data_IF_496258918322
#
_entry.id   IF_496258918322
#
_cell.length_a   1.000
_cell.length_b   1.000
_cell.length_c   1.000
_cell.angle_alpha   90.00
_cell.angle_beta   90.00
_cell.angle_gamma   90.00
#
_symmetry.space_group_name_H-M   'P 1'
#
loop_
_entity.id
_entity.type
_entity.pdbx_description
1 polymer ?
#
# COMPACT_ATOMS: atom_id res chain seq x y z
N UNK A 1 15.94 -28.85 25.35
CA UNK A 1 16.27 -29.04 24.22
C UNK A 1 15.07 -30.04 23.21
N UNK A 2 14.19 -29.28 22.24
CA UNK A 2 13.28 -29.53 21.18
C UNK A 2 13.95 -29.96 20.40
N UNK A 3 13.52 -31.13 20.08
CA UNK A 3 13.97 -32.37 19.28
C UNK A 3 12.90 -32.25 18.33
N UNK A 4 13.23 -31.76 17.13
CA UNK A 4 11.92 -31.41 16.05
C UNK A 4 11.73 -32.43 14.84
N UNK A 5 12.96 -33.86 15.30
CA UNK A 5 12.88 -34.73 14.24
C UNK A 5 12.50 -35.62 14.62
N UNK A 6 11.60 -35.76 16.32
CA UNK A 6 11.34 -37.17 17.00
C UNK A 6 9.98 -36.99 17.07
N UNK A 7 8.68 -38.42 17.07
CA UNK A 7 7.37 -38.14 16.69
C UNK A 7 6.78 -39.28 17.38
N UNK A 8 6.20 -39.11 18.14
CA UNK A 8 5.48 -40.26 19.07
C UNK A 8 4.60 -40.66 18.07
N UNK A 9 4.29 -41.74 17.60
CA UNK A 9 3.35 -42.59 17.16
C UNK A 9 2.21 -43.31 17.99
N UNK A 10 1.04 -42.97 18.26
CA UNK A 10 0.02 -43.53 18.69
C UNK A 10 -0.13 -44.59 18.06
N UNK A 11 -0.71 -45.38 17.19
CA UNK A 11 -0.89 -46.69 16.59
C UNK A 11 0.09 -47.28 16.82
N UNK A 12 1.22 -46.89 17.11
CA UNK A 12 2.53 -48.02 17.03
C UNK A 12 3.15 -47.81 18.67
N UNK A 13 2.43 -47.06 19.39
CA UNK A 13 3.30 -47.14 21.17
C UNK A 13 4.23 -46.53 20.80
N UNK A 14 4.95 -46.02 20.44
CA UNK A 14 6.44 -45.50 20.60
C UNK A 14 6.82 -44.33 19.19
N UNK A 15 8.39 -44.21 19.55
CA UNK A 15 8.75 -42.78 18.90
C UNK A 15 9.88 -42.84 17.48
N UNK A 16 9.25 -42.45 16.68
CA UNK A 16 10.31 -42.63 15.27
C UNK A 16 10.66 -41.50 14.87
N UNK A 17 11.66 -41.07 14.40
CA UNK A 17 12.32 -40.17 14.16
C UNK A 17 12.05 -40.17 12.17
N UNK A 18 11.44 -38.80 11.88
CA UNK A 18 10.64 -39.18 11.11
C UNK A 18 11.69 -38.75 9.51
N UNK A 19 12.79 -37.71 9.78
CA UNK A 19 13.64 -37.94 8.63
C UNK A 19 14.25 -39.34 8.68
N UNK A 20 14.29 -39.72 9.32
CA UNK A 20 15.06 -41.03 9.13
C UNK A 20 13.74 -42.40 8.53
N UNK A 21 13.18 -41.91 9.04
CA UNK A 21 11.82 -43.12 8.12
C UNK A 21 11.83 -42.57 6.49
N UNK A 22 11.72 -41.51 6.68
CA UNK A 22 11.59 -40.68 5.01
C UNK A 22 12.83 -40.91 4.37
N UNK A 23 13.83 -41.10 4.74
CA UNK A 23 15.05 -40.53 3.88
C UNK A 23 16.55 -41.74 4.09
N UNK A 24 16.27 -42.52 5.40
CA UNK A 24 17.54 -43.48 5.24
C UNK A 24 17.12 -44.82 4.29
N UNK A 25 18.54 -45.07 3.92
CA UNK A 25 18.73 -45.70 2.95
C UNK A 25 19.71 -46.78 3.64
N UNK A 26 19.12 -47.90 3.65
CA UNK A 26 19.95 -48.75 4.00
C UNK A 26 21.08 -49.44 3.26
N UNK A 27 22.08 -48.77 3.52
CA UNK A 27 23.64 -48.96 3.10
C UNK A 27 24.13 -50.07 3.60
N UNK A 28 24.80 -51.40 2.54
CA UNK A 28 25.59 -51.89 3.50
C UNK A 28 25.11 -52.92 4.95
N UNK A 29 25.86 -53.47 5.38
CA UNK A 29 25.85 -53.90 6.68
C UNK A 29 24.56 -52.88 7.89
N UNK A 30 24.14 -52.28 7.40
CA UNK A 30 23.78 -50.63 8.69
C UNK A 30 22.13 -51.12 8.51
N UNK A 31 21.98 -52.29 9.63
CA UNK A 31 19.96 -52.13 9.76
C UNK A 31 20.05 -50.57 10.42
N UNK A 32 18.32 -50.59 10.12
CA UNK A 32 17.55 -49.89 10.04
C UNK A 32 16.94 -50.06 11.50
N UNK A 33 17.86 -50.14 12.60
CA UNK A 33 16.77 -50.58 13.70
C UNK A 33 16.03 -49.50 14.25
N UNK A 34 15.41 -49.48 15.65
CA UNK A 34 14.43 -48.55 16.35
C UNK A 34 14.61 -47.03 15.97
N UNK A 35 13.82 -46.49 15.93
CA UNK A 35 12.97 -45.08 15.31
C UNK A 35 12.94 -44.99 14.11
N UNK A 36 13.63 -46.26 12.91
CA UNK A 36 13.05 -45.82 11.70
C UNK A 36 11.86 -47.42 11.22
N UNK A 37 12.45 -48.24 11.31
CA UNK A 37 11.63 -50.07 10.81
C UNK A 37 10.81 -49.66 12.29
N UNK A 38 11.26 -49.40 13.61
CA UNK A 38 10.47 -49.94 14.29
C UNK A 38 10.37 -48.81 15.64
N UNK A 39 9.21 -48.58 16.24
CA UNK A 39 9.20 -47.28 17.67
C UNK A 39 10.39 -47.77 18.68
N UNK A 40 10.75 -46.74 19.14
CA UNK A 40 11.59 -46.86 20.42
C UNK A 40 10.13 -46.64 21.54
N UNK A 41 10.59 -47.92 22.08
CA UNK A 41 9.67 -47.96 23.35
C UNK A 41 10.26 -48.21 24.41
N UNK A 42 11.93 -48.55 24.72
CA UNK A 42 11.89 -48.44 25.57
C UNK A 42 12.58 -47.35 26.63
N UNK A 43 11.27 -46.24 27.51
CA UNK A 43 11.72 -45.02 28.12
C UNK A 43 13.08 -45.24 28.80
N UNK A 44 12.95 -46.49 29.53
CA UNK A 44 14.29 -46.19 31.18
C UNK A 44 15.67 -45.90 30.26
N UNK A 45 15.95 -46.03 28.79
CA UNK A 45 17.18 -45.57 28.82
C UNK A 45 17.42 -44.61 27.72
N UNK A 46 16.14 -43.67 27.33
CA UNK A 46 16.07 -42.81 26.20
C UNK A 46 17.00 -41.62 26.49
N UNK A 47 17.24 -41.00 27.24
CA UNK A 47 17.61 -39.87 28.29
C UNK A 47 19.07 -40.20 28.32
N UNK A 48 20.09 -39.13 28.69
CA UNK A 48 21.40 -39.47 28.83
C UNK A 48 22.77 -39.62 28.16
N UNK A 49 23.82 -39.56 28.44
CA UNK A 49 25.21 -40.06 27.49
C UNK A 49 24.94 -41.01 26.39
N UNK A 50 24.36 -42.08 27.04
CA UNK A 50 24.45 -43.11 26.59
C UNK A 50 22.66 -43.67 25.99
N UNK A 51 21.64 -42.56 26.49
CA UNK A 51 20.48 -42.57 25.93
C UNK A 51 20.36 -43.10 24.53
N UNK A 52 18.94 -43.98 24.72
CA UNK A 52 18.77 -44.43 22.67
C UNK A 52 18.61 -43.40 21.45
N UNK A 53 18.06 -41.77 22.43
CA UNK A 53 17.78 -40.83 21.57
C UNK A 53 19.42 -40.50 20.92
N UNK A 54 20.25 -40.24 22.32
CA UNK A 54 21.78 -39.80 21.60
C UNK A 54 22.62 -40.71 20.73
N UNK A 55 22.37 -41.77 21.18
CA UNK A 55 22.88 -42.89 20.25
C UNK A 55 22.29 -42.54 18.54
N UNK A 56 21.04 -42.81 18.81
CA UNK A 56 20.92 -42.58 17.53
C UNK A 56 20.86 -41.17 16.44
N UNK A 57 21.25 -40.25 17.11
CA UNK A 57 21.61 -38.92 16.70
C UNK A 57 23.28 -39.24 16.07
N UNK A 58 23.86 -39.91 16.77
CA UNK A 58 25.21 -40.37 16.14
C UNK A 58 25.87 -41.32 15.57
N UNK A 59 24.40 -41.83 14.81
CA UNK A 59 24.43 -42.57 13.38
C UNK A 59 24.45 -41.97 12.23
N UNK A 60 25.65 -42.16 11.88
CA UNK A 60 25.82 -41.45 10.04
C UNK A 60 24.76 -41.48 8.95
N UNK A 61 23.66 -42.52 9.10
CA UNK A 61 22.39 -42.27 8.11
C UNK A 61 21.74 -41.12 8.76
N UNK A 62 21.41 -40.89 10.06
CA UNK A 62 21.14 -40.13 10.84
C UNK A 62 20.55 -38.91 10.28
N UNK A 63 22.41 -37.94 10.39
CA UNK A 63 22.81 -37.16 9.93
C UNK A 63 22.15 -36.60 8.23
N UNK A 64 22.36 -37.97 7.17
CA UNK A 64 22.29 -37.84 5.78
C UNK A 64 20.43 -37.48 5.70
N UNK A 65 20.10 -38.53 6.72
CA UNK A 65 18.53 -38.27 6.43
C UNK A 65 18.01 -36.85 7.00
N UNK A 66 18.66 -36.11 7.83
CA UNK A 66 18.63 -34.66 8.84
C UNK A 66 19.06 -34.04 6.82
N UNK A 67 19.57 -34.08 6.53
CA UNK A 67 20.18 -33.05 5.34
C UNK A 67 19.61 -33.37 4.12
N UNK A 68 19.39 -34.48 3.66
CA UNK A 68 18.08 -34.88 2.88
C UNK A 68 16.56 -34.33 2.75
N UNK A 69 16.07 -34.62 4.27
CA UNK A 69 15.06 -33.69 4.75
C UNK A 69 15.16 -32.09 4.82
N UNK A 70 15.96 -31.65 5.03
CA UNK A 70 16.27 -30.12 4.84
C UNK A 70 16.61 -30.14 3.41
N UNK A 71 16.81 -30.78 2.30
CA UNK A 71 17.40 -30.34 1.01
C UNK A 71 15.67 -30.70 0.46
N UNK A 72 14.99 -31.59 1.09
CA UNK A 72 13.60 -31.55 0.40
C UNK A 72 13.06 -30.61 0.57
N UNK A 73 12.72 -30.19 2.11
CA UNK A 73 12.20 -28.90 2.67
C UNK A 73 12.26 -27.67 1.34
N UNK A 74 13.33 -27.22 1.27
CA UNK A 74 14.06 -26.52 0.38
C UNK A 74 13.63 -26.34 -0.90
N UNK A 75 13.98 -27.33 -1.69
CA UNK A 75 13.39 -27.72 -2.76
C UNK A 75 12.12 -27.34 -2.79
N UNK A 76 11.10 -27.94 -2.09
CA UNK A 76 9.84 -27.63 -2.45
C UNK A 76 9.13 -26.53 -2.09
N UNK A 77 9.94 -25.31 -0.96
CA UNK A 77 9.49 -23.83 -0.79
C UNK A 77 10.24 -23.55 -1.94
N UNK A 78 11.44 -23.42 -2.91
CA UNK A 78 11.51 -23.15 -3.83
C UNK A 78 10.26 -23.02 -5.37
N UNK A 79 10.01 -24.33 -4.91
CA UNK A 79 8.63 -24.57 -6.40
C UNK A 79 7.05 -24.18 -6.01
N UNK A 80 7.23 -24.22 -4.55
CA UNK A 80 6.28 -23.21 -3.75
C UNK A 80 5.99 -21.97 -3.82
N UNK A 81 6.92 -21.02 -4.25
CA UNK A 81 7.32 -19.62 -4.38
C UNK A 81 6.90 -19.71 -5.42
N UNK A 82 8.02 -20.49 -6.75
CA UNK A 82 7.82 -20.29 -8.25
C UNK A 82 6.07 -20.40 -8.57
N UNK A 83 5.36 -21.60 -7.73
CA UNK A 83 3.62 -21.44 -8.10
C UNK A 83 2.93 -20.29 -7.73
N UNK A 84 3.25 -19.53 -6.65
CA UNK A 84 2.86 -18.14 -6.15
C UNK A 84 2.96 -17.03 -7.11
N UNK A 85 4.32 -16.96 -7.40
CA UNK A 85 4.69 -15.54 -8.04
C UNK A 85 3.69 -15.56 -9.34
N UNK A 86 3.09 -16.25 -10.66
CA UNK A 86 2.23 -15.65 -11.26
C UNK A 86 0.79 -15.39 -10.75
N UNK A 87 0.53 -15.65 -9.94
CA UNK A 87 -0.42 -15.11 -9.01
C UNK A 87 -0.88 -14.30 -8.30
N UNK A 88 0.50 -14.22 -7.26
CA UNK A 88 0.64 -12.77 -6.83
C UNK A 88 0.76 -11.71 -7.80
N UNK A 89 1.60 -11.57 -8.90
CA UNK A 89 1.91 -10.71 -9.94
C UNK A 89 0.65 -10.19 -10.48
N UNK A 90 -0.43 -12.03 -11.00
CA UNK A 90 -1.69 -11.31 -11.34
C UNK A 90 -2.67 -10.26 -10.20
N UNK A 91 -2.57 -10.52 -8.70
CA UNK A 91 -3.34 -9.69 -8.03
C UNK A 91 -3.03 -8.32 -8.02
N UNK A 92 -1.53 -8.24 -8.09
CA UNK A 92 -0.77 -6.61 -8.25
C UNK A 92 -1.30 -5.96 -9.22
N UNK A 93 -1.18 -6.79 -10.40
CA UNK A 93 -1.68 -6.10 -11.55
C UNK A 93 -3.33 -5.65 -11.85
N UNK A 94 -3.60 -6.55 -10.81
CA UNK A 94 -5.28 -6.08 -10.84
C UNK A 94 -5.60 -4.90 -10.12
N UNK A 95 -4.67 -4.75 -8.90
CA UNK A 95 -4.36 -3.34 -7.60
C UNK A 95 -4.31 -2.72 -8.51
N UNK A 96 -3.13 -2.49 -9.44
CA UNK A 96 -2.56 -0.90 -10.34
C UNK A 96 -3.31 -0.73 -11.12
N UNK A 97 -3.97 -1.67 -11.87
CA UNK A 97 -5.18 -1.00 -13.25
C UNK A 97 -6.70 -1.14 -12.55
N UNK A 98 -6.82 -1.20 -11.38
CA UNK A 98 -8.43 -1.18 -10.61
C UNK A 98 -9.26 -2.28 -11.16
N UNK A 99 -8.78 -3.57 -11.45
CA UNK A 99 -9.37 -4.16 -12.30
C UNK A 99 -9.85 -5.00 -11.18
N UNK A 100 -11.17 -5.64 -11.18
CA UNK A 100 -12.00 -6.51 -9.70
C UNK A 100 -11.44 -7.67 -10.33
N UNK A 101 -10.98 -8.20 -8.98
CA UNK A 101 -10.43 -10.01 -8.88
C UNK A 101 -11.59 -10.62 -9.09
N UNK A 102 -12.46 -10.31 -8.75
CA UNK A 102 -13.80 -11.29 -8.70
C UNK A 102 -14.98 -10.18 -8.91
N UNK A 103 -16.05 -11.51 -9.91
CA UNK A 103 -17.19 -10.94 -10.11
C UNK A 103 -18.49 -11.51 -8.90
N UNK A 104 -19.40 -11.37 -9.35
CA UNK A 104 -20.75 -11.88 -7.85
C UNK A 104 -20.41 -12.99 -7.33
N UNK A 105 -20.11 -14.06 -8.86
CA UNK A 105 -20.05 -15.28 -8.66
C UNK A 105 -18.33 -15.67 -8.57
N UNK A 106 -17.65 -16.54 -7.94
CA UNK A 106 -16.17 -16.78 -8.33
C UNK A 106 -15.73 -16.66 -10.07
N UNK A 107 -16.52 -16.22 -11.13
CA UNK A 107 -16.09 -15.58 -12.26
C UNK A 107 -15.03 -14.62 -12.50
N UNK A 108 -14.04 -14.42 -11.37
CA UNK A 108 -13.03 -13.21 -11.53
C UNK A 108 -12.37 -13.20 -12.46
N UNK A 109 -11.59 -11.96 -13.14
CA UNK A 109 -10.94 -11.41 -13.49
C UNK A 109 -9.45 -12.32 -13.75
N UNK A 110 -9.43 -12.60 -12.10
CA UNK A 110 -8.05 -13.47 -11.95
C UNK A 110 -8.18 -14.75 -12.64
N UNK A 111 -9.19 -15.68 -12.99
CA UNK A 111 -8.96 -16.73 -13.67
C UNK A 111 -9.00 -16.48 -14.79
N UNK A 112 -9.42 -15.59 -15.50
CA UNK A 112 -9.40 -15.38 -16.77
C UNK A 112 -7.66 -14.57 -17.46
N UNK A 113 -7.25 -13.89 -15.99
CA UNK A 113 -5.77 -12.98 -16.71
C UNK A 113 -4.63 -14.92 -16.27
N UNK A 114 -4.88 -15.80 -15.42
CA UNK A 114 -4.31 -16.37 -15.07
C UNK A 114 -4.41 -17.81 -16.54
N UNK A 115 -5.29 -18.01 -17.03
CA UNK A 115 -5.70 -18.94 -18.26
C UNK A 115 -4.38 -17.79 -19.32
N UNK A 116 -5.09 -16.61 -19.66
CA UNK A 116 -4.12 -15.47 -20.69
C UNK A 116 -2.95 -15.89 -20.40
N UNK A 117 -2.16 -15.90 -19.21
CA UNK A 117 -0.92 -16.82 -18.37
C UNK A 117 -0.40 -17.61 -19.41
N UNK A 118 -1.30 -18.60 -18.85
CA UNK A 118 -1.08 -20.28 -19.35
C UNK A 118 -1.12 -20.02 -21.06
N UNK A 119 -1.79 -19.71 -21.97
CA UNK A 119 -1.86 -19.18 -23.23
C UNK A 119 -0.73 -18.43 -23.36
N UNK A 120 -0.34 -17.73 -22.51
CA UNK A 120 1.29 -17.03 -23.26
C UNK A 120 2.51 -18.24 -22.67
N UNK A 121 2.35 -19.57 -22.11
CA UNK A 121 3.23 -20.07 -22.01
C UNK A 121 3.69 -20.54 -20.92
N UNK A 122 2.96 -19.90 -19.81
CA UNK A 122 3.26 -19.66 -18.69
C UNK A 122 3.34 -21.35 -18.12
N UNK A 123 3.75 -22.80 -18.57
CA UNK A 123 3.55 -23.99 -18.50
C UNK A 123 4.35 -24.54 -16.96
N UNK A 124 4.58 -23.60 -16.27
CA UNK A 124 4.73 -23.89 -14.54
C UNK A 124 3.44 -23.74 -13.97
N UNK A 125 2.37 -22.53 -14.23
CA UNK A 125 1.35 -22.41 -13.96
C UNK A 125 0.24 -22.86 -14.55
N UNK A 126 0.36 -23.75 -15.63
CA UNK A 126 0.12 -24.81 -16.25
C UNK A 126 -0.42 -26.00 -15.61
N UNK A 127 1.19 -26.66 -15.47
CA UNK A 127 0.96 -27.54 -14.40
C UNK A 127 0.74 -27.56 -12.86
N UNK A 128 1.01 -26.86 -12.34
CA UNK A 128 0.64 -26.31 -10.98
C UNK A 128 -1.15 -26.35 -10.74
N UNK A 129 -1.65 -25.60 -11.63
CA UNK A 129 -3.22 -25.92 -11.63
C UNK A 129 -3.77 -26.81 -11.90
N UNK A 130 -3.21 -27.84 -12.79
CA UNK A 130 -3.71 -29.04 -13.48
C UNK A 130 -3.31 -30.12 -12.07
N UNK A 131 -2.43 -30.17 -11.99
CA UNK A 131 -1.70 -31.13 -10.65
C UNK A 131 -2.26 -30.70 -9.06
N UNK A 132 -2.54 -29.58 -8.93
CA UNK A 132 -2.84 -29.16 -7.28
C UNK A 132 -4.29 -29.96 -7.04
N UNK A 133 -4.01 -30.16 -5.92
CA UNK A 133 -5.54 -30.47 -4.61
C UNK A 133 -6.21 -29.10 -4.72
N UNK A 134 -7.63 -29.47 -4.72
CA UNK A 134 -8.44 -28.06 -4.69
C UNK A 134 -8.06 -26.86 -3.67
N UNK A 135 -7.47 -27.81 -2.76
CA UNK A 135 -6.82 -26.57 -1.28
C UNK A 135 -5.70 -26.15 -1.73
N UNK A 136 -5.45 -26.29 -2.44
CA UNK A 136 -3.21 -25.96 -3.02
C UNK A 136 -3.45 -25.22 -4.26
N UNK A 137 -4.78 -24.98 -5.04
CA UNK A 137 -4.83 -24.07 -6.27
C UNK A 137 -4.21 -22.66 -5.80
N UNK A 138 -4.41 -22.16 -4.63
CA UNK A 138 -3.62 -20.72 -3.96
C UNK A 138 -4.72 -19.66 -4.78
N UNK A 139 -6.14 -19.95 -5.77
CA UNK A 139 -6.65 -19.23 -6.45
C UNK A 139 -7.95 -18.62 -5.62
N UNK A 140 -8.41 -19.34 -4.55
CA UNK A 140 -9.37 -19.40 -3.52
C UNK A 140 -9.77 -17.94 -3.15
N UNK A 141 -10.80 -17.67 -2.97
CA UNK A 141 -11.39 -16.25 -2.69
C UNK A 141 -10.49 -16.11 -1.20
N UNK A 142 -10.54 -16.61 -0.45
CA UNK A 142 -9.81 -17.12 1.12
C UNK A 142 -8.28 -17.06 0.59
N UNK A 143 -7.67 -17.48 -0.04
CA UNK A 143 -6.45 -17.16 0.26
C UNK A 143 -5.95 -15.84 -0.96
N UNK A 144 -6.77 -15.63 -1.88
CA UNK A 144 -6.20 -14.27 -2.61
C UNK A 144 -6.35 -13.07 -1.61
N UNK A 145 -7.63 -12.90 -0.19
CA UNK A 145 -7.56 -12.76 0.70
C UNK A 145 -6.16 -12.10 1.49
N UNK A 146 -5.79 -13.03 2.17
CA UNK A 146 -4.67 -13.63 2.84
C UNK A 146 -3.40 -12.67 1.71
N UNK A 147 -3.58 -13.23 0.37
CA UNK A 147 -2.32 -12.89 -0.13
C UNK A 147 -2.42 -11.19 -0.34
N UNK A 148 -3.58 -10.77 -0.63
CA UNK A 148 -3.76 -9.15 -0.34
C UNK A 148 -3.63 -8.38 0.96
N UNK A 149 -3.99 -9.06 2.19
CA UNK A 149 -3.48 -8.68 3.38
C UNK A 149 -1.90 -8.77 3.82
N UNK A 150 -1.28 -9.55 3.31
CA UNK A 150 0.15 -9.66 3.38
C UNK A 150 0.93 -8.58 2.37
N UNK A 151 0.65 -8.87 0.90
CA UNK A 151 0.92 -7.58 0.43
C UNK A 151 0.96 -6.31 0.60
N UNK A 152 -0.72 -6.06 1.26
CA UNK A 152 -0.70 -4.67 1.75
C UNK A 152 0.21 -4.57 2.92
N UNK A 153 0.12 -5.24 4.20
CA UNK A 153 1.51 -5.17 5.04
C UNK A 153 2.73 -4.92 4.87
N UNK A 154 3.22 -5.65 3.45
CA UNK A 154 4.91 -5.39 3.04
C UNK A 154 4.78 -4.23 2.40
N UNK A 155 3.88 -3.47 1.72
CA UNK A 155 3.91 -2.10 0.99
C UNK A 155 4.16 -0.67 2.40
N UNK A 156 2.95 -1.23 3.57
CA UNK A 156 2.97 -0.62 4.32
C UNK A 156 4.30 -0.70 5.15
N UNK A 157 5.18 -1.77 5.54
CA UNK A 157 6.06 -1.58 5.99
C UNK A 157 7.32 -0.85 5.39
N UNK A 158 7.07 -1.22 4.15
CA UNK A 158 8.30 -0.39 3.17
C UNK A 158 8.18 1.14 3.39
N UNK A 159 6.67 1.45 2.84
CA UNK A 159 6.44 3.45 3.42
C UNK A 159 6.88 3.38 5.05
N UNK A 160 6.47 2.96 5.79
CA UNK A 160 7.00 3.51 7.25
C UNK A 160 8.79 3.46 7.41
N UNK A 161 9.38 2.36 6.66
CA UNK A 161 10.77 2.53 6.79
C UNK A 161 11.45 3.63 5.87
N UNK A 162 10.71 4.27 4.55
CA UNK A 162 10.71 5.30 3.98
C UNK A 162 10.66 6.58 5.05
N UNK A 163 9.34 6.50 5.50
CA UNK A 163 8.95 7.70 6.69
C UNK A 163 9.95 7.71 7.37
N UNK A 164 10.14 6.82 8.18
CA UNK A 164 11.42 6.53 9.77
C UNK A 164 12.69 7.32 8.91
N UNK A 165 13.07 7.13 7.61
CA UNK A 165 14.12 7.58 7.48
C UNK A 165 14.09 9.08 6.77
N UNK A 166 12.74 9.32 6.48
CA UNK A 166 12.62 10.99 6.03
C UNK A 166 12.50 11.73 7.52
N UNK A 167 12.54 11.18 8.54
CA UNK A 167 12.59 11.55 9.81
C UNK A 167 11.15 12.30 10.19
N UNK A 168 11.00 13.61 8.88
CA UNK A 168 9.41 14.25 9.03
C UNK A 168 8.49 14.37 8.42
N UNK A 169 7.54 14.15 8.56
CA UNK A 169 6.20 13.94 7.58
C UNK A 169 4.67 14.37 8.32
N UNK A 170 4.45 14.57 7.30
CA UNK A 170 2.70 15.10 7.33
C UNK A 170 1.36 14.29 7.45
N UNK A 171 0.77 14.64 8.17
CA UNK A 171 -0.72 14.15 8.60
C UNK A 171 -1.49 14.67 7.01
N UNK A 172 -2.09 14.00 5.99
CA UNK A 172 -2.68 14.04 4.83
C UNK A 172 -4.40 12.97 5.29
N UNK A 173 -5.86 13.76 5.52
CA UNK A 173 -6.65 13.40 5.74
C UNK A 173 -7.77 14.04 5.29
N UNK A 174 -9.01 13.10 5.03
CA UNK A 174 -10.47 13.44 4.93
C UNK A 174 -11.10 12.73 5.11
N UNK A 175 -12.79 12.94 5.87
CA UNK A 175 -13.35 12.05 6.29
C UNK A 175 -14.69 11.53 5.03
N UNK A 176 -14.81 10.17 5.18
CA UNK A 176 -15.35 10.01 3.84
C UNK A 176 -16.08 8.83 4.43
N UNK A 177 -17.46 8.63 3.76
CA UNK A 177 -18.43 7.52 3.78
C UNK A 177 -18.04 6.21 3.37
N UNK A 178 -18.35 5.05 3.73
CA UNK A 178 -18.49 4.03 3.06
C UNK A 178 -19.33 3.12 2.48
N UNK A 179 -19.16 2.86 1.76
CA UNK A 179 -20.39 1.79 1.15
C UNK A 179 -21.76 1.23 1.93
N UNK A 180 -21.32 1.10 3.26
CA UNK A 180 -22.00 0.68 4.49
C UNK A 180 -22.77 2.41 5.18
N UNK A 181 -22.48 3.32 4.52
CA UNK A 181 -22.79 4.25 5.71
C UNK A 181 -21.81 4.75 6.40
N UNK A 182 -20.84 4.02 7.20
CA UNK A 182 -20.00 4.07 8.21
C UNK A 182 -19.03 5.24 7.65
N UNK A 183 -18.77 6.46 8.54
CA UNK A 183 -17.76 7.52 8.21
C UNK A 183 -16.39 6.58 8.66
N UNK A 184 -15.34 7.08 7.95
CA UNK A 184 -14.25 6.80 7.89
C UNK A 184 -12.83 7.97 7.78
N UNK A 185 -12.31 8.04 8.21
CA UNK A 185 -11.16 8.60 7.98
C UNK A 185 -10.05 8.76 7.38
N UNK A 186 -9.66 8.87 5.88
CA UNK A 186 -8.63 8.96 5.93
C UNK A 186 -7.32 9.30 5.53
N UNK A 187 -6.62 7.81 5.98
CA UNK A 187 -4.86 8.27 7.01
C UNK A 187 -3.58 8.25 5.93
N UNK A 188 -3.55 9.27 5.32
CA UNK A 188 -2.16 9.57 4.41
C UNK A 188 -0.79 10.14 4.85
N UNK A 189 0.05 9.47 4.69
CA UNK A 189 1.44 10.20 5.07
C UNK A 189 2.00 11.22 4.16
N UNK A 190 2.16 12.56 3.83
CA UNK A 190 3.26 12.93 2.83
C UNK A 190 4.71 13.30 3.83
N UNK A 191 5.77 13.13 2.93
CA UNK A 191 7.20 12.42 3.65
C UNK A 191 7.87 13.09 2.22
N UNK A 192 9.32 13.51 2.84
CA UNK A 192 10.19 14.11 1.66
C UNK A 192 10.93 12.71 1.50
N UNK A 193 11.43 11.68 0.49
CA UNK A 193 12.50 10.91 0.52
C UNK A 193 13.06 10.78 -0.99
N UNK A 194 14.56 11.08 -1.05
CA UNK A 194 15.44 10.90 -2.08
C UNK A 194 14.94 12.15 -2.96
N UNK A 195 15.02 13.19 -1.79
CA UNK A 195 14.68 14.29 -2.95
C UNK A 195 13.30 14.82 -3.62
N UNK A 196 12.77 13.69 -3.18
CA UNK A 196 10.53 13.65 -3.64
C UNK A 196 10.01 13.85 -2.67
N UNK A 197 8.76 14.81 -2.97
CA UNK A 197 7.73 14.09 -2.07
C UNK A 197 6.51 13.14 -2.44
N UNK A 198 6.63 12.40 -0.98
CA UNK A 198 5.71 11.09 -1.22
C UNK A 198 4.53 11.48 -0.66
N UNK A 199 3.38 10.61 -1.29
CA UNK A 199 1.89 11.17 -0.32
C UNK A 199 1.14 9.66 -0.77
N UNK A 200 1.26 9.06 0.35
CA UNK A 200 1.34 7.75 0.69
C UNK A 200 -0.13 7.20 1.20
N UNK A 201 -1.23 6.69 0.46
CA UNK A 201 -1.95 6.09 1.62
C UNK A 201 -1.78 5.08 2.24
N UNK A 202 -2.16 5.13 3.63
CA UNK A 202 -1.56 3.87 4.60
C UNK A 202 -3.26 2.97 5.34
N UNK A 203 -3.99 3.45 5.41
CA UNK A 203 -4.97 2.88 6.22
C UNK A 203 -6.61 3.96 6.19
N UNK A 204 -7.60 3.59 6.12
CA UNK A 204 -9.41 4.03 6.32
C UNK A 204 -9.15 3.62 8.21
N UNK A 205 -9.32 4.77 8.83
CA UNK A 205 -9.67 4.56 10.29
C UNK A 205 -11.23 4.64 10.32
N UNK A 206 -12.13 3.81 11.18
CA UNK A 206 -13.06 3.74 11.84
C UNK A 206 -13.53 5.19 12.15
N UNK A 207 -14.47 6.37 12.04
CA UNK A 207 -14.56 7.64 12.50
C UNK A 207 -16.18 7.54 13.15
N UNK A 208 -16.27 6.76 14.74
CA UNK A 208 -17.29 6.70 15.55
C UNK A 208 -17.48 8.17 15.72
N UNK A 209 -16.46 8.38 16.61
CA UNK A 209 -16.68 9.93 16.64
C UNK A 209 -16.18 11.06 15.90
N UNK A 210 -17.09 12.18 15.35
CA UNK A 210 -16.71 13.25 14.64
C UNK A 210 -16.68 13.94 15.22
N UNK A 211 -16.52 14.28 16.38
CA UNK A 211 -15.87 15.48 16.75
C UNK A 211 -14.95 15.49 16.35
N UNK A 212 -13.96 17.38 16.54
CA UNK A 212 -13.07 17.27 16.58
C UNK A 212 -12.00 16.82 17.38
N UNK A 213 -12.57 16.68 18.62
CA UNK A 213 -11.17 15.59 19.70
C UNK A 213 -11.56 13.84 19.31
N UNK A 214 -12.42 13.21 18.51
CA UNK A 214 -12.68 12.04 18.34
C UNK A 214 -11.52 11.84 17.35
N UNK A 215 -11.20 12.74 16.09
CA UNK A 215 -10.59 12.45 15.12
C UNK A 215 -9.00 13.03 15.30
N UNK A 216 -8.92 13.33 16.61
CA UNK A 216 -7.53 14.04 16.75
C UNK A 216 -6.93 12.56 17.35
N UNK A 217 -8.08 12.23 18.44
CA UNK A 217 -7.72 10.85 19.12
C UNK A 217 -7.15 9.45 18.11
N UNK A 218 -7.88 9.43 17.56
CA UNK A 218 -8.07 8.86 16.39
C UNK A 218 -6.67 8.26 15.35
N UNK A 219 -6.30 9.86 15.08
CA UNK A 219 -4.88 10.29 14.37
C UNK A 219 -3.66 10.04 14.97
N UNK A 220 -3.76 10.16 16.57
CA UNK A 220 -2.59 10.09 17.36
C UNK A 220 -2.74 8.76 18.27
N UNK A 221 -3.63 8.07 18.33
CA UNK A 221 -3.20 6.63 18.11
C UNK A 221 -3.03 5.65 17.07
N UNK A 222 -3.18 6.11 15.61
CA UNK A 222 -2.51 5.43 14.52
C UNK A 222 -1.04 6.12 14.72
N UNK A 223 -0.91 7.12 14.64
CA UNK A 223 0.32 7.20 14.54
C UNK A 223 0.99 6.26 15.09
N UNK A 224 0.99 5.82 16.46
CA UNK A 224 1.28 5.34 17.59
C UNK A 224 1.64 3.45 17.03
N UNK A 225 0.70 3.40 16.58
CA UNK A 225 0.19 2.38 16.33
C UNK A 225 1.31 1.71 15.00
N UNK A 226 1.79 3.11 14.34
CA UNK A 226 2.42 2.51 13.36
C UNK A 226 3.96 2.83 13.62
N UNK A 227 3.84 3.22 15.09
CA UNK A 227 5.43 3.48 15.64
C UNK A 227 5.93 4.68 15.00
N UNK A 228 5.30 5.88 14.57
CA UNK A 228 6.11 6.87 14.72
C UNK A 228 5.88 8.06 15.69
N UNK A 229 7.03 8.57 15.47
CA UNK A 229 6.98 9.97 16.79
C UNK A 229 5.92 11.04 16.33
N UNK A 230 5.03 11.80 17.34
CA UNK A 230 4.10 12.20 16.72
C UNK A 230 4.94 13.62 16.59
N UNK A 231 5.54 13.84 17.47
CA UNK A 231 7.17 14.95 17.20
C UNK A 231 7.79 15.66 16.16
N UNK A 232 7.48 14.10 14.99
CA UNK A 232 8.05 14.57 14.08
C UNK A 232 7.31 15.13 13.17
N UNK A 233 5.86 15.25 13.85
CA UNK A 233 4.54 15.61 12.87
C UNK A 233 4.94 17.06 12.63
N UNK A 234 5.14 17.69 11.65
CA UNK A 234 5.51 18.97 10.85
C UNK A 234 4.23 19.65 10.20
N UNK A 235 3.37 19.06 10.03
CA UNK A 235 2.05 19.43 9.41
C UNK A 235 1.00 18.21 9.54
N UNK A 236 0.31 19.22 9.09
CA UNK A 236 -1.41 18.64 8.92
C UNK A 236 -2.44 19.25 7.81
N UNK A 237 -3.01 18.35 6.79
CA UNK A 237 -3.72 18.73 6.08
C UNK A 237 -4.89 17.97 5.55
N UNK A 238 -6.13 18.69 6.13
CA UNK A 238 -7.27 17.95 6.58
C UNK A 238 -8.65 18.98 5.50
N UNK A 239 -9.83 18.55 5.45
CA UNK A 239 -10.58 19.17 4.72
C UNK A 239 -11.74 20.12 5.36
N UNK A 240 -12.10 20.89 5.08
CA UNK A 240 -12.42 22.25 5.65
C UNK A 240 -13.62 22.57 6.55
N UNK A 241 -14.43 21.36 6.65
CA UNK A 241 -15.02 20.97 7.90
C UNK A 241 -14.90 21.57 9.25
N UNK A 242 -16.09 21.98 9.56
CA UNK A 242 -15.97 22.84 11.14
C UNK A 242 -15.09 21.82 12.65
N UNK A 243 -15.45 20.28 12.00
CA UNK A 243 -14.75 19.16 13.24
C UNK A 243 -13.36 19.19 12.98
N UNK A 244 -12.66 19.20 11.43
CA UNK A 244 -11.17 19.54 11.41
C UNK A 244 -10.56 20.53 11.60
N UNK A 245 -11.09 22.27 10.65
CA UNK A 245 -10.75 22.96 11.12
C UNK A 245 -11.03 24.19 11.98
N UNK A 246 -12.06 23.38 13.06
CA UNK A 246 -12.59 24.18 14.20
C UNK A 246 -11.36 25.12 15.02
N UNK A 247 -12.03 26.21 14.76
CA UNK A 247 -10.71 26.98 16.06
C UNK A 247 -10.72 27.31 17.16
N UNK A 248 -11.73 26.19 17.55
CA UNK A 248 -11.56 26.01 19.48
C UNK A 248 -11.38 24.68 19.23
N UNK A 249 -11.77 23.68 19.32
CA UNK A 249 -11.95 22.75 19.14
C UNK A 249 -12.01 21.76 18.01
N UNK A 250 -10.97 21.90 16.63
CA UNK A 250 -11.28 21.26 15.63
C UNK A 250 -10.18 20.16 15.80
N UNK A 251 -9.77 19.24 14.94
CA UNK A 251 -8.93 18.78 14.80
C UNK A 251 -7.56 18.95 14.64
N UNK A 252 -7.20 19.77 13.73
CA UNK A 252 -6.01 20.09 13.62
C UNK A 252 -5.29 20.90 15.00
N UNK A 253 -6.61 21.89 15.92
CA UNK A 253 -5.84 22.54 17.39
C UNK A 253 -5.78 21.44 18.21
N UNK A 254 -6.43 20.38 18.18
CA UNK A 254 -6.23 18.79 18.95
C UNK A 254 -5.02 18.48 19.33
N UNK A 255 -4.67 17.75 18.11
CA UNK A 255 -3.38 17.11 17.77
C UNK A 255 -2.26 18.28 17.85
N UNK A 256 -2.23 19.71 17.57
CA UNK A 256 -1.28 20.54 18.04
C UNK A 256 -0.84 20.70 19.16
N UNK A 257 -2.50 20.29 19.97
CA UNK A 257 -1.91 20.46 21.66
C UNK A 257 -1.20 18.54 22.23
N UNK A 258 -1.85 18.01 21.86
CA UNK A 258 -1.32 16.94 21.73
C UNK A 258 0.27 16.70 21.97
N UNK A 259 0.59 16.87 20.32
CA UNK A 259 2.25 17.47 19.70
C UNK A 259 3.01 17.93 20.35
N UNK A 260 4.30 17.39 21.43
CA UNK A 260 4.74 18.59 21.97
C UNK A 260 5.15 20.17 20.86
N UNK A 261 5.05 21.30 21.65
CA UNK A 261 5.09 22.16 20.90
C UNK A 261 5.38 22.16 19.51
N UNK A 262 5.17 22.38 18.54
CA UNK A 262 5.85 22.52 17.04
C UNK A 262 7.22 22.90 17.07
N UNK A 263 8.61 22.47 17.32
CA UNK A 263 9.54 22.97 17.10
C UNK A 263 10.45 23.47 16.40
N UNK A 264 10.01 22.81 14.88
CA UNK A 264 10.80 22.24 14.01
C UNK A 264 9.78 22.80 12.62
N UNK A 265 9.24 24.32 12.94
CA UNK A 265 8.83 25.35 11.95
C UNK A 265 10.42 26.05 11.70
N UNK A 266 10.73 25.65 10.01
CA UNK A 266 11.81 27.13 9.94
C UNK A 266 11.52 27.89 9.57
N UNK A 267 11.25 28.69 11.13
CA UNK A 267 11.21 30.05 11.04
C UNK A 267 12.41 30.72 10.64
N UNK A 268 12.29 31.69 9.63
CA UNK A 268 13.28 32.31 9.59
C UNK A 268 13.52 32.98 10.71
N UNK A 269 14.83 33.22 11.10
CA UNK A 269 15.31 33.94 12.23
C UNK A 269 15.28 35.41 12.28
N UNK A 270 14.43 35.82 12.80
CA UNK A 270 14.16 37.42 13.03
C UNK A 270 14.44 37.88 14.54
N UNK A 271 15.30 39.18 14.74
CA UNK A 271 15.22 39.50 15.70
C UNK A 271 14.10 40.20 16.29
N UNK A 272 13.10 40.74 15.94
CA UNK A 272 12.22 41.53 16.25
C UNK A 272 10.39 40.56 15.91
N UNK A 273 9.87 41.14 16.60
CA UNK A 273 8.54 40.44 16.41
C UNK A 273 8.10 40.83 15.12
N UNK A 274 8.10 41.76 14.77
CA UNK A 274 7.85 43.13 13.04
C UNK A 274 8.56 42.72 12.54
N UNK A 275 9.73 42.17 12.00
CA UNK A 275 10.27 41.03 11.60
C UNK A 275 10.11 39.99 11.16
N UNK A 276 9.40 39.39 12.54
CA UNK A 276 9.08 37.82 12.53
C UNK A 276 8.20 38.04 11.52
N UNK A 277 6.44 39.15 11.70
CA UNK A 277 5.40 38.58 11.05
C UNK A 277 6.05 39.62 9.62
N UNK A 278 6.99 40.14 9.07
CA UNK A 278 7.34 40.50 7.96
C UNK A 278 7.35 39.60 6.78
N UNK A 279 8.87 38.65 7.82
CA UNK A 279 9.30 37.63 6.95
C UNK A 279 8.67 36.12 6.69
N UNK A 280 7.92 35.74 8.14
CA UNK A 280 6.97 34.47 7.93
C UNK A 280 5.46 34.92 7.58
N UNK A 281 5.24 35.96 7.75
CA UNK A 281 3.44 36.09 7.39
C UNK A 281 3.44 36.82 6.51
N UNK A 282 3.85 38.39 6.06
CA UNK A 282 3.63 39.41 5.64
C UNK A 282 3.75 38.74 4.20
N UNK A 283 5.43 38.78 3.74
CA UNK A 283 6.35 38.21 2.52
C UNK A 283 5.32 37.02 1.88
N UNK A 284 5.01 36.04 2.55
CA UNK A 284 4.70 34.71 1.86
C UNK A 284 3.24 34.75 1.77
N UNK A 285 2.15 35.48 2.35
CA UNK A 285 1.13 35.76 2.01
C UNK A 285 0.90 36.96 0.88
N UNK A 286 2.06 37.96 0.60
CA UNK A 286 2.28 38.81 -0.43
C UNK A 286 3.05 38.13 -1.55
N UNK A 287 3.71 37.12 -1.63
CA UNK A 287 4.13 36.54 -3.11
C UNK A 287 3.05 35.05 -3.47
N UNK A 288 2.31 34.86 -2.59
CA UNK A 288 1.03 34.17 -2.87
C UNK A 288 -0.37 34.71 -3.99
N UNK A 289 -0.24 36.13 -3.43
CA UNK A 289 -1.43 36.70 -3.63
C UNK A 289 -0.55 37.66 -5.18
N UNK A 290 1.12 38.26 -5.27
CA UNK A 290 1.43 38.11 -6.68
C UNK A 290 1.26 36.63 -7.23
N UNK A 291 1.84 35.52 -7.17
CA UNK A 291 1.40 34.13 -7.99
C UNK A 291 0.23 34.23 -8.36
N UNK A 292 -0.96 34.35 -7.31
CA UNK A 292 -2.53 34.70 -7.54
C UNK A 292 -2.64 35.05 -8.89
N UNK A 293 -2.20 36.31 -8.92
CA UNK A 293 -2.40 37.56 -9.89
C UNK A 293 -1.82 37.26 -10.91
N UNK A 294 -1.21 36.93 -11.01
CA UNK A 294 0.08 36.44 -11.88
C UNK A 294 -0.07 35.03 -12.78
N UNK A 295 -0.89 34.06 -12.03
CA UNK A 295 -1.48 33.02 -12.95
C UNK A 295 -2.87 33.17 -13.34
N UNK A 296 -3.93 34.46 -12.69
CA UNK A 296 -5.14 34.93 -13.37
C UNK A 296 -5.19 35.72 -14.21
N UNK A 297 -3.73 36.58 -14.29
CA UNK A 297 -4.28 37.68 -15.39
C UNK A 297 -2.02 36.75 -16.24
N UNK A 298 -2.49 35.65 -16.72
CA UNK A 298 -1.38 34.95 -17.41
C UNK A 298 -1.89 35.05 -18.70
N UNK A 299 -0.89 35.17 -19.74
CA UNK A 299 -1.58 35.31 -21.35
C UNK A 299 -2.44 34.07 -21.57
N UNK A 300 -2.64 32.68 -21.15
CA UNK A 300 -3.50 31.79 -21.45
C UNK A 300 -4.62 32.05 -21.17
N UNK A 301 -5.08 32.59 -19.75
CA UNK A 301 -6.38 33.10 -18.84
C UNK A 301 -6.75 34.57 -19.69
N UNK A 302 -5.80 35.28 -20.05
CA UNK A 302 -6.24 36.63 -20.87
C UNK A 302 -6.95 36.03 -22.27
N UNK A 303 -6.62 35.16 -23.05
CA UNK A 303 -6.78 34.48 -24.08
C UNK A 303 -8.70 33.70 -24.06
N UNK A 304 -8.08 32.95 -22.97
CA UNK A 304 -9.63 32.33 -22.33
C UNK A 304 -10.78 33.56 -21.90
N UNK A 305 -10.42 34.65 -20.99
CA UNK A 305 -11.33 35.95 -21.30
C UNK A 305 -11.29 36.76 -22.54
N UNK A 306 -10.62 36.78 -23.30
CA UNK A 306 -11.43 36.92 -25.06
C UNK A 306 -12.12 36.10 -25.17
N UNK A 307 -12.10 34.59 -25.35
CA UNK A 307 -13.41 34.19 -25.94
C UNK A 307 -15.27 34.47 -25.07
N UNK A 308 -14.77 35.26 -23.92
CA UNK A 308 -16.22 35.57 -23.13
C UNK A 308 -16.71 36.61 -23.84
N UNK A 309 -16.01 37.42 -25.12
CA UNK A 309 -16.86 38.49 -25.62
C UNK A 309 -17.70 38.13 -26.80
N UNK A 310 -18.00 36.37 -26.82
CA UNK A 310 -18.35 35.86 -27.64
C UNK A 310 -19.97 35.76 -26.47
N UNK A 311 -20.39 36.26 -25.11
CA UNK A 311 -21.37 36.34 -24.28
C UNK A 311 -22.35 37.50 -25.08
N UNK A 312 -23.39 37.37 -24.70
CA UNK A 312 -24.19 38.56 -25.93
C UNK A 312 -24.18 39.65 -24.84
N UNK A 313 -23.93 39.65 -23.57
CA UNK A 313 -24.01 41.11 -22.92
C UNK A 313 -22.63 41.94 -23.26
N UNK A 314 -21.72 41.21 -24.14
CA UNK A 314 -20.29 42.03 -23.94
C UNK A 314 -20.26 42.24 -25.16
N UNK A 315 -20.88 41.18 -26.57
CA UNK A 315 -20.69 41.48 -27.98
C UNK A 315 -20.62 42.40 -28.64
N UNK A 316 -21.77 43.71 -28.10
CA UNK A 316 -22.25 44.58 -28.04
C UNK A 316 -21.33 45.62 -28.47
N UNK A 317 -20.33 45.72 -27.52
CA UNK A 317 -19.17 47.00 -27.19
C UNK A 317 -17.86 46.29 -27.93
N UNK A 318 -17.59 45.18 -28.49
CA UNK A 318 -16.47 44.14 -28.91
C UNK A 318 -16.58 44.24 -30.49
N UNK A 319 -15.19 44.20 -30.73
CA UNK A 319 -15.08 44.24 -32.21
C UNK A 319 -14.97 42.38 -32.90
N UNK A 320 -14.93 41.76 -33.93
CA UNK A 320 -14.58 40.65 -33.79
C UNK A 320 -12.87 40.04 -33.71
N UNK A 321 -11.86 41.54 -34.29
CA UNK A 321 -10.36 41.70 -34.26
C UNK A 321 -10.26 41.53 -32.40
N UNK A 322 -10.78 41.59 -31.69
CA UNK A 322 -10.41 41.26 -30.24
C UNK A 322 -10.38 39.89 -29.99
N UNK A 323 -11.18 38.77 -31.03
CA UNK A 323 -10.98 37.78 -30.75
C UNK A 323 -10.10 36.66 -31.86
N UNK A 324 -9.31 37.53 -32.68
CA UNK A 324 -8.76 37.56 -33.59
C UNK A 324 -7.05 36.17 -32.92
N UNK A 325 -6.51 36.50 -31.42
CA UNK A 325 -5.82 35.99 -30.74
C UNK A 325 -6.29 34.42 -29.93
N UNK A 326 -7.71 34.47 -29.75
CA UNK A 326 -8.08 33.33 -29.27
C UNK A 326 -8.20 32.62 -30.54
N UNK A 327 -9.32 32.74 -31.16
CA UNK A 327 -9.90 31.66 -32.71
C UNK A 327 -8.50 31.24 -33.22
N UNK A 328 -7.08 31.87 -33.19
CA UNK A 328 -6.15 31.50 -33.83
C UNK A 328 -5.65 30.43 -32.86
N UNK A 329 -5.55 30.82 -31.70
CA UNK A 329 -5.31 29.19 -30.63
C UNK A 329 -5.69 27.93 -30.74
N UNK A 330 -7.24 28.35 -30.43
CA UNK A 330 -8.27 27.61 -30.49
C UNK A 330 -8.76 26.50 -31.79
N UNK A 331 -8.11 27.11 -33.17
CA UNK A 331 -8.09 26.83 -34.30
C UNK A 331 -8.27 25.18 -34.66
N UNK A 332 -7.52 24.73 -33.85
CA UNK A 332 -7.35 23.07 -34.06
C UNK A 332 -8.15 22.30 -33.05
N UNK A 333 -9.41 23.03 -32.49
CA UNK A 333 -10.29 22.43 -31.79
C UNK A 333 -11.82 22.70 -31.72
N UNK A 334 -11.61 23.76 -32.97
CA UNK A 334 -13.07 24.61 -33.49
C UNK A 334 -13.67 23.57 -34.48
N UNK A 335 -14.65 23.09 -34.36
CA UNK A 335 -15.36 22.26 -35.88
C UNK A 335 -15.74 23.02 -37.10
N UNK A 336 -15.39 24.40 -36.99
CA UNK A 336 -15.98 24.62 -38.80
C UNK A 336 -14.95 26.37 -38.00
N UNK A 337 -13.94 26.58 -37.72
CA UNK A 337 -13.48 27.76 -37.60
C UNK A 337 -13.77 29.04 -38.91
N UNK A 338 -13.53 28.48 -39.93
CA UNK A 338 -14.11 29.96 -40.84
C UNK A 338 -15.30 30.09 -40.70
N UNK A 339 -16.35 29.85 -40.27
CA UNK A 339 -17.45 30.42 -39.83
C UNK A 339 -17.84 31.42 -38.54
N UNK A 340 -16.96 31.09 -38.02
CA UNK A 340 -16.68 31.96 -36.37
C UNK A 340 -17.29 33.16 -36.65
N UNK A 341 -16.38 34.14 -37.97
CA UNK A 341 -16.61 35.45 -38.30
C UNK A 341 -17.98 35.83 -38.64
N UNK A 342 -18.93 34.70 -39.53
CA UNK A 342 -20.09 35.10 -40.00
C UNK A 342 -20.89 34.95 -38.77
N UNK A 343 -21.27 33.73 -38.24
CA UNK A 343 -21.67 33.87 -36.51
C UNK A 343 -21.51 34.78 -35.55
N UNK A 344 -20.09 35.26 -35.09
CA UNK A 344 -20.45 36.76 -34.66
C UNK A 344 -21.19 38.01 -35.22
N UNK A 345 -21.07 37.92 -36.75
CA UNK A 345 -21.68 39.70 -37.17
C UNK A 345 -23.02 38.82 -36.66
N UNK A 346 -23.61 37.29 -37.02
CA UNK A 346 -25.61 37.38 -37.12
C UNK A 346 -25.73 37.60 -35.36
N UNK A 347 -24.74 37.12 -34.43
CA UNK A 347 -25.23 37.21 -33.24
C UNK A 347 -25.28 38.80 -32.39
N UNK A 348 -24.02 39.55 -33.49
CA UNK A 348 -23.94 41.18 -32.92
C UNK A 348 -25.14 41.75 -33.68
N UNK A 349 -26.06 41.49 -34.36
CA UNK A 349 -27.16 41.84 -35.02
C UNK A 349 -28.57 41.55 -34.52
N UNK A 350 -28.43 40.60 -33.12
CA UNK A 350 -29.51 39.90 -32.82
C UNK A 350 -29.27 40.34 -31.19
#
# INVERSE_FOLDING_TARGET
>A
DNKPWLVYSPSKSGLFCVPCVLFAEAAGNNYLGSFVLSPCQQYGKLLGADGQITRHKLKNYHNDSILDAERFISQEKIENRKRLVPIIKTIILCGQNNIPLRGHRDDGYIRSLLRYRIDAGDSMLANHLSTASKTATYISKTTQNELIEIYGDLIREQILAEVKHATFFTIIGDETTDVNTIEQFTFCLRYLFENKVHEKFISFLPAEDRTGEGLARLILEEIKNLGLNPNFMVGQAYGGCSAMSGKFKGTQLTVMRGVGRQMYRPNAPAQTPEEYYRVNLFIPIMDHFIVSLTNRFSAHQWMAYHVSILVPSMIEHKSFNDLKDSITFYKAYLPSPNLIKEEFQLYKRK
#
